data_IF_114139966956
#
_entry.id   IF_114139966956
#
_cell.length_a   1.000
_cell.length_b   1.000
_cell.length_c   1.000
_cell.angle_alpha   90.00
_cell.angle_beta   90.00
_cell.angle_gamma   90.00
#
_symmetry.space_group_name_H-M   'P 1'
#
loop_
_entity.id
_entity.type
_entity.pdbx_description
1 polymer ?
#
# COMPACT_ATOMS: atom_id res chain seq x y z
N UNK A 1 -36.47 26.92 29.82
CA UNK A 1 -34.58 27.18 30.22
C UNK A 1 -34.23 27.33 28.87
N UNK A 2 -34.32 28.80 28.37
CA UNK A 2 -33.44 28.75 26.89
C UNK A 2 -32.46 29.94 27.67
N UNK A 3 -30.82 28.59 26.72
CA UNK A 3 -29.70 29.81 26.73
C UNK A 3 -29.34 29.27 25.21
N UNK A 4 -29.39 30.80 24.35
CA UNK A 4 -28.52 30.69 23.18
C UNK A 4 -27.11 31.66 24.14
N UNK A 5 -26.10 31.24 23.11
CA UNK A 5 -25.18 31.79 23.37
C UNK A 5 -24.39 32.28 21.82
N UNK A 6 -24.49 33.56 21.70
CA UNK A 6 -24.07 33.74 20.31
C UNK A 6 -22.39 34.05 20.70
N UNK A 7 -21.96 33.64 19.24
CA UNK A 7 -20.23 34.33 19.00
C UNK A 7 -20.31 35.64 18.33
N UNK A 8 -19.58 36.69 18.51
CA UNK A 8 -19.40 37.66 17.64
C UNK A 8 -18.40 37.45 16.82
N UNK A 9 -18.49 38.25 15.32
CA UNK A 9 -17.33 38.28 14.95
C UNK A 9 -17.04 39.53 14.79
N UNK A 10 -15.44 40.21 15.16
CA UNK A 10 -14.97 41.04 14.69
C UNK A 10 -13.81 41.09 13.72
N UNK A 11 -14.61 42.67 12.93
CA UNK A 11 -13.54 42.73 11.74
C UNK A 11 -12.51 43.75 12.00
N UNK A 12 -11.43 43.66 11.29
CA UNK A 12 -10.02 44.51 11.14
C UNK A 12 -9.89 44.76 9.43
N UNK A 13 -10.33 45.90 9.51
CA UNK A 13 -10.05 47.06 8.48
C UNK A 13 -8.68 47.51 8.36
N UNK A 14 -7.83 47.50 7.52
CA UNK A 14 -7.05 47.78 7.73
C UNK A 14 -6.08 48.97 6.12
N UNK A 15 -6.37 50.19 6.08
CA UNK A 15 -6.00 50.75 5.08
C UNK A 15 -4.61 52.06 4.61
N UNK A 16 -4.60 51.48 3.53
CA UNK A 16 -3.30 52.76 3.39
C UNK A 16 -1.97 51.93 2.63
N UNK A 17 -0.90 51.96 2.14
CA UNK A 17 -1.22 53.67 1.07
C UNK A 17 -0.57 53.15 0.20
N UNK A 18 0.29 54.66 -0.83
CA UNK A 18 1.43 54.59 -1.51
C UNK A 18 1.43 54.03 -2.79
N UNK A 19 1.04 55.35 -3.51
CA UNK A 19 1.27 55.30 -4.96
C UNK A 19 2.56 56.03 -4.90
N UNK A 20 3.73 55.55 -5.75
CA UNK A 20 4.54 55.72 -6.18
C UNK A 20 4.95 55.60 -8.13
N UNK A 21 4.95 56.75 -8.56
CA UNK A 21 5.10 57.03 -9.93
C UNK A 21 6.37 56.82 -10.52
N UNK A 22 6.33 55.92 -11.67
CA UNK A 22 8.07 55.54 -11.81
C UNK A 22 8.10 56.03 -13.44
N UNK A 23 9.52 56.80 -13.68
CA UNK A 23 9.17 57.46 -15.46
C UNK A 23 9.86 56.41 -15.82
N UNK A 24 9.57 56.48 -17.34
CA UNK A 24 9.71 55.77 -18.53
C UNK A 24 11.68 55.79 -18.84
N UNK A 25 11.78 55.05 -19.39
CA UNK A 25 13.20 55.11 -19.66
C UNK A 25 13.85 52.83 -20.28
N UNK A 26 13.82 52.88 -21.54
CA UNK A 26 14.22 51.78 -21.63
C UNK A 26 15.47 51.88 -22.71
N UNK A 27 16.69 51.02 -22.14
CA UNK A 27 17.81 50.72 -22.91
C UNK A 27 18.48 49.71 -22.64
N UNK A 28 18.27 48.56 -23.03
CA UNK A 28 19.01 47.06 -23.61
C UNK A 28 20.71 47.01 -23.25
N UNK A 29 21.23 45.95 -21.94
CA UNK A 29 22.18 45.16 -21.65
C UNK A 29 21.66 44.17 -21.03
N UNK A 30 21.88 43.46 -21.76
CA UNK A 30 21.70 41.78 -21.61
C UNK A 30 21.85 42.04 -20.43
N UNK A 31 21.29 41.55 -19.22
CA UNK A 31 21.86 41.03 -17.78
C UNK A 31 21.77 39.71 -18.03
N UNK A 32 22.64 38.98 -18.23
CA UNK A 32 22.44 37.58 -18.16
C UNK A 32 23.13 37.53 -16.25
N UNK A 33 21.74 36.84 -15.70
CA UNK A 33 21.61 36.78 -14.58
C UNK A 33 22.34 35.65 -14.38
N UNK A 34 23.81 35.62 -13.54
CA UNK A 34 24.20 35.23 -13.23
C UNK A 34 23.82 33.78 -12.56
N UNK A 35 24.72 32.76 -12.47
CA UNK A 35 23.91 31.29 -11.78
C UNK A 35 23.43 31.96 -10.14
N UNK A 36 22.44 30.92 -9.82
CA UNK A 36 21.62 31.42 -8.21
C UNK A 36 22.88 31.32 -7.04
N UNK A 37 22.84 31.73 -5.96
CA UNK A 37 23.56 30.81 -5.25
C UNK A 37 23.68 29.18 -4.97
N UNK A 38 21.91 28.76 -5.37
CA UNK A 38 22.08 27.25 -5.38
C UNK A 38 22.40 26.42 -6.44
N UNK A 39 22.82 27.14 -7.57
CA UNK A 39 23.35 26.99 -9.14
C UNK A 39 24.93 27.01 -8.46
N UNK A 40 25.39 27.94 -8.09
CA UNK A 40 26.55 28.20 -7.46
C UNK A 40 27.37 26.50 -6.51
N UNK A 41 26.25 26.70 -5.64
CA UNK A 41 26.56 25.52 -4.99
C UNK A 41 26.26 24.12 -5.21
N UNK A 42 25.36 23.72 -6.19
CA UNK A 42 25.51 22.32 -6.71
C UNK A 42 26.43 22.50 -7.73
N UNK A 43 27.62 23.58 -8.71
CA UNK A 43 28.04 23.59 -9.49
C UNK A 43 29.82 23.37 -8.43
N UNK A 44 29.40 23.69 -7.24
CA UNK A 44 30.99 22.91 -6.38
C UNK A 44 30.23 22.26 -5.70
N UNK A 45 29.35 21.25 -5.25
CA UNK A 45 29.19 20.21 -5.08
C UNK A 45 28.87 18.91 -6.20
N UNK A 46 29.34 19.45 -7.49
CA UNK A 46 29.34 18.25 -8.37
C UNK A 46 30.58 18.36 -8.83
N UNK A 47 31.29 19.35 -8.44
CA UNK A 47 32.91 19.48 -8.93
C UNK A 47 33.88 19.16 -7.67
N UNK A 48 33.31 18.68 -6.52
CA UNK A 48 33.65 17.87 -5.53
C UNK A 48 33.13 16.46 -5.60
N UNK A 49 32.55 16.11 -5.92
CA UNK A 49 31.85 14.90 -6.12
C UNK A 49 32.78 14.05 -7.56
N UNK A 50 33.13 14.83 -8.49
CA UNK A 50 34.18 14.71 -9.96
C UNK A 50 35.29 13.95 -9.70
N UNK A 51 35.93 15.17 -8.92
CA UNK A 51 37.08 14.79 -7.76
C UNK A 51 37.22 14.17 -7.18
N UNK A 52 36.13 13.18 -6.63
CA UNK A 52 36.09 12.28 -5.69
C UNK A 52 36.20 10.62 -6.66
N UNK A 53 35.03 10.87 -7.51
CA UNK A 53 35.09 10.02 -8.58
C UNK A 53 36.49 9.96 -9.85
N UNK A 54 37.17 10.86 -10.21
CA UNK A 54 38.71 10.90 -10.55
C UNK A 54 39.27 10.18 -9.50
N UNK A 55 39.63 10.29 -8.22
CA UNK A 55 40.60 10.19 -7.39
C UNK A 55 40.09 8.26 -7.20
N UNK A 56 38.81 8.08 -6.94
CA UNK A 56 38.26 6.43 -6.91
C UNK A 56 38.72 5.70 -7.89
N UNK A 57 38.31 6.36 -9.28
CA UNK A 57 38.64 5.58 -10.58
C UNK A 57 40.83 5.18 -10.65
N UNK A 58 41.14 5.98 -10.25
CA UNK A 58 42.73 5.92 -10.22
C UNK A 58 42.97 4.87 -8.86
N UNK A 59 42.13 4.86 -8.07
CA UNK A 59 42.56 4.36 -6.71
C UNK A 59 42.63 2.73 -7.48
N UNK A 60 41.41 2.56 -7.85
CA UNK A 60 40.81 1.02 -8.37
C UNK A 60 42.21 0.74 -9.66
N UNK A 61 42.46 1.27 -10.43
CA UNK A 61 43.45 1.18 -11.63
C UNK A 61 44.87 0.96 -11.35
N UNK A 62 45.25 1.40 -9.71
CA UNK A 62 46.23 1.31 -8.92
C UNK A 62 46.10 -0.03 -7.81
N UNK A 63 45.29 -0.42 -6.98
CA UNK A 63 45.06 -1.60 -6.42
C UNK A 63 45.82 -2.82 -7.43
N UNK A 64 45.45 -2.99 -9.01
CA UNK A 64 45.42 -3.99 -9.66
C UNK A 64 47.61 -4.02 -9.74
N UNK A 65 48.32 -2.95 -9.53
CA UNK A 65 49.95 -3.09 -9.67
C UNK A 65 49.94 -2.73 -8.52
N UNK A 66 50.05 -2.69 -7.06
CA UNK A 66 50.66 -2.43 -6.11
C UNK A 66 49.81 -3.12 -4.45
N UNK A 67 49.52 -4.46 -5.07
CA UNK A 67 49.37 -5.41 -3.96
C UNK A 67 50.38 -5.55 -2.39
N UNK A 68 51.43 -4.58 -2.16
CA UNK A 68 52.41 -4.59 -1.38
C UNK A 68 52.73 -3.54 -0.24
N UNK A 69 52.48 -2.20 -0.45
CA UNK A 69 52.25 -1.11 0.44
C UNK A 69 51.27 -0.31 1.08
N UNK A 70 51.18 -1.01 2.47
CA UNK A 70 49.88 -0.47 3.32
C UNK A 70 49.93 0.99 3.68
N UNK A 71 49.67 1.87 3.27
CA UNK A 71 49.14 3.33 3.55
C UNK A 71 48.37 4.14 2.97
N UNK A 72 48.35 4.01 1.99
CA UNK A 72 47.59 5.13 0.71
C UNK A 72 46.03 4.23 0.50
N UNK A 73 45.81 2.94 0.81
CA UNK A 73 44.84 2.48 0.60
C UNK A 73 43.57 3.01 1.58
N UNK A 74 43.56 3.72 2.53
CA UNK A 74 42.46 4.04 3.82
C UNK A 74 42.27 5.23 3.16
N UNK A 75 42.71 5.94 2.37
CA UNK A 75 42.38 7.11 2.25
C UNK A 75 41.55 7.14 0.67
N UNK A 76 42.25 6.43 -0.23
CA UNK A 76 40.87 6.33 -1.61
C UNK A 76 39.55 5.40 -1.28
N UNK A 77 39.51 4.47 -0.07
CA UNK A 77 38.56 3.70 0.07
C UNK A 77 37.64 4.91 0.89
N UNK A 78 37.89 5.35 1.85
CA UNK A 78 37.07 6.81 2.37
C UNK A 78 36.49 7.73 1.31
N UNK A 79 37.43 8.19 0.64
CA UNK A 79 36.77 9.03 -0.91
C UNK A 79 36.11 8.33 -1.67
N UNK A 80 36.04 7.25 -1.92
CA UNK A 80 35.31 6.02 -2.60
C UNK A 80 33.73 6.28 -1.77
N UNK A 81 34.15 5.84 -0.63
CA UNK A 81 33.00 5.74 0.22
C UNK A 81 32.13 6.86 0.56
N UNK A 82 32.70 8.18 0.34
CA UNK A 82 32.53 9.64 0.19
C UNK A 82 31.27 9.84 -0.80
N UNK A 83 32.36 9.60 -2.20
CA UNK A 83 31.59 9.47 -3.33
C UNK A 83 30.18 8.83 -3.48
N UNK A 84 30.22 7.54 -3.10
CA UNK A 84 29.00 6.47 -2.80
C UNK A 84 27.97 7.35 -2.06
N UNK A 85 28.31 8.16 -1.10
CA UNK A 85 27.18 8.50 -0.49
C UNK A 85 26.70 9.61 -0.43
N UNK A 86 27.52 10.93 -1.38
CA UNK A 86 26.93 12.22 -1.77
C UNK A 86 26.39 11.91 -3.09
N UNK A 87 26.59 10.84 -3.97
CA UNK A 87 26.29 10.39 -5.06
C UNK A 87 24.24 9.63 -4.66
N UNK A 88 24.38 9.18 -3.70
CA UNK A 88 23.63 8.33 -2.83
C UNK A 88 22.76 9.11 -2.20
N UNK A 89 22.99 10.49 -1.85
CA UNK A 89 22.15 11.94 -1.65
C UNK A 89 22.03 12.60 -2.46
N UNK A 90 22.51 12.88 -3.18
CA UNK A 90 22.27 13.96 -4.84
C UNK A 90 20.84 13.16 -5.57
N UNK A 91 21.03 11.52 -5.77
CA UNK A 91 19.78 10.57 -6.22
C UNK A 91 19.00 10.98 -4.61
N UNK A 92 18.65 11.09 -4.14
CA UNK A 92 17.33 11.14 -3.27
C UNK A 92 17.22 12.57 -3.39
N UNK A 93 17.60 13.21 -3.46
CA UNK A 93 16.90 15.10 -3.81
C UNK A 93 16.52 15.14 -5.48
N UNK A 94 17.18 14.55 -6.10
CA UNK A 94 16.21 14.17 -7.45
C UNK A 94 15.48 13.42 -7.39
N UNK A 95 15.69 12.33 -6.49
CA UNK A 95 14.02 11.57 -6.29
C UNK A 95 13.35 12.02 -5.62
N UNK A 96 13.39 12.75 -4.64
CA UNK A 96 12.49 13.89 -3.71
C UNK A 96 11.82 15.29 -4.52
N UNK A 97 12.71 15.36 -5.53
CA UNK A 97 11.70 16.86 -6.53
C UNK A 97 11.12 16.14 -7.42
N UNK A 98 11.52 14.91 -7.98
CA UNK A 98 10.97 13.76 -9.00
C UNK A 98 9.50 13.31 -8.40
N UNK A 99 9.27 13.02 -6.93
CA UNK A 99 7.78 12.88 -6.65
C UNK A 99 7.35 14.35 -6.46
N UNK A 100 7.82 15.57 -5.81
CA UNK A 100 7.24 16.37 -5.42
C UNK A 100 6.43 17.05 -6.93
N UNK A 101 7.34 17.01 -8.23
CA UNK A 101 6.59 17.46 -9.31
C UNK A 101 5.84 16.30 -10.04
N UNK A 102 5.51 15.26 -9.59
CA UNK A 102 4.94 13.84 -9.95
C UNK A 102 3.42 14.28 -9.05
N UNK A 103 3.81 14.80 -7.49
CA UNK A 103 2.27 14.94 -6.79
C UNK A 103 1.87 16.30 -6.91
N UNK A 104 2.33 17.34 -7.42
CA UNK A 104 1.72 18.44 -7.74
C UNK A 104 1.09 18.27 -9.70
N UNK A 105 0.78 17.32 -10.02
CA UNK A 105 0.07 17.15 -10.99
C UNK A 105 -1.24 16.45 -10.92
N UNK A 106 -0.94 15.73 -9.71
CA UNK A 106 -2.33 14.81 -9.39
C UNK A 106 -3.53 15.81 -9.47
N UNK A 107 -4.67 15.20 -9.66
CA UNK A 107 -5.89 15.76 -9.16
C UNK A 107 -6.81 14.53 -9.87
N UNK A 108 -7.97 15.13 -9.31
CA UNK A 108 -9.11 13.85 -9.14
C UNK A 108 -8.94 13.06 -9.82
N UNK A 109 -8.97 13.83 -11.34
CA UNK A 109 -9.63 13.30 -12.41
C UNK A 109 -8.23 12.16 -13.18
N UNK A 110 -6.77 12.78 -12.68
CA UNK A 110 -5.95 11.87 -13.18
C UNK A 110 -5.26 11.31 -12.22
N UNK A 111 -5.05 11.24 -10.83
CA UNK A 111 -4.29 10.43 -9.69
C UNK A 111 -4.52 8.88 -10.49
N UNK A 112 -5.46 8.49 -10.08
CA UNK A 112 -4.79 6.66 -11.21
C UNK A 112 -3.94 6.44 -12.29
N UNK A 113 -4.87 7.23 -12.90
CA UNK A 113 -3.45 7.19 -14.72
C UNK A 113 -2.55 7.76 -14.25
N UNK A 114 -2.28 9.03 -13.43
CA UNK A 114 -0.94 9.10 -13.28
C UNK A 114 -0.02 8.29 -12.81
N UNK A 115 -0.66 7.12 -11.87
CA UNK A 115 0.17 6.49 -10.97
C UNK A 115 0.23 4.90 -12.29
N UNK A 116 -0.69 4.82 -12.79
CA UNK A 116 -0.52 3.67 -13.72
C UNK A 116 0.92 4.04 -14.72
N UNK A 117 0.74 5.45 -15.70
CA UNK A 117 1.96 6.03 -16.36
C UNK A 117 3.22 5.72 -15.63
N UNK A 118 3.35 6.58 -14.28
CA UNK A 118 4.68 6.31 -13.89
C UNK A 118 4.91 4.78 -12.90
N UNK A 119 4.30 3.59 -12.93
CA UNK A 119 4.39 2.35 -12.97
C UNK A 119 5.01 1.60 -14.46
N UNK A 120 4.44 2.47 -15.30
CA UNK A 120 5.03 1.39 -16.57
C UNK A 120 6.53 1.80 -16.99
N UNK A 121 7.02 2.92 -16.41
CA UNK A 121 8.47 2.97 -16.54
C UNK A 121 9.32 2.34 -15.79
N UNK A 122 8.55 1.55 -14.87
CA UNK A 122 9.37 0.59 -14.01
C UNK A 122 10.67 1.48 -12.64
N UNK A 123 9.79 2.24 -12.27
CA UNK A 123 10.36 2.79 -11.21
C UNK A 123 10.91 1.94 -9.99
N UNK A 124 11.91 2.59 -8.78
CA UNK A 124 12.35 1.84 -7.71
C UNK A 124 11.32 1.83 -6.78
N UNK A 125 11.30 0.41 -6.21
CA UNK A 125 10.24 0.10 -5.73
C UNK A 125 9.74 1.28 -4.56
N UNK A 126 10.70 2.06 -3.89
CA UNK A 126 10.18 2.75 -3.30
C UNK A 126 9.54 4.02 -3.34
N UNK A 127 10.23 4.45 -5.41
CA UNK A 127 9.56 5.41 -5.10
C UNK A 127 7.69 5.04 -5.56
N UNK A 128 7.83 4.25 -6.30
CA UNK A 128 7.04 3.82 -6.77
C UNK A 128 5.47 3.22 -5.32
N UNK A 129 5.87 3.02 -4.47
CA UNK A 129 5.14 2.85 -3.37
C UNK A 129 5.23 4.25 -2.37
N UNK A 130 5.61 5.68 -2.59
CA UNK A 130 5.75 6.52 -2.46
C UNK A 130 4.53 7.25 -3.24
N UNK A 131 4.44 7.06 -4.40
CA UNK A 131 3.56 7.81 -5.33
C UNK A 131 2.66 6.79 -5.22
N UNK A 132 2.16 5.78 -5.12
CA UNK A 132 1.18 4.77 -4.52
C UNK A 132 0.05 5.44 -3.27
N UNK A 133 1.38 5.66 -2.81
CA UNK A 133 0.74 6.26 -1.29
C UNK A 133 0.07 8.17 -1.41
N UNK A 134 0.74 8.56 -2.17
CA UNK A 134 0.19 10.05 -2.60
C UNK A 134 -1.33 9.92 -3.54
N UNK A 135 -1.18 9.23 -4.49
CA UNK A 135 -2.12 9.30 -5.49
C UNK A 135 -3.33 8.30 -4.27
N UNK A 136 -3.24 7.46 -3.67
CA UNK A 136 -3.94 6.98 -2.57
C UNK A 136 -4.82 8.63 -1.86
N UNK A 137 -4.01 9.02 -1.57
CA UNK A 137 -4.12 10.75 -0.62
C UNK A 137 -5.00 11.24 -1.41
N UNK A 138 -4.55 11.46 -2.77
CA UNK A 138 -5.76 12.36 -2.94
C UNK A 138 -7.22 11.69 -3.74
N UNK A 139 -6.91 9.82 -4.03
CA UNK A 139 -8.22 9.82 -4.53
C UNK A 139 -9.20 9.70 -3.20
N UNK A 140 -8.60 9.61 -1.84
CA UNK A 140 -9.78 10.06 -0.80
C UNK A 140 -9.91 11.34 -0.21
N UNK A 141 -9.40 12.54 -0.73
CA UNK A 141 -9.53 13.66 -1.02
C UNK A 141 -10.69 14.16 -1.77
N UNK A 142 -10.41 13.47 -2.69
CA UNK A 142 -12.18 13.63 -3.70
C UNK A 142 -12.87 12.51 -3.52
N UNK A 143 -13.05 12.03 -2.41
CA UNK A 143 -14.17 10.91 -1.76
C UNK A 143 -14.65 9.56 -3.36
N UNK A 144 -13.64 9.06 -3.98
CA UNK A 144 -13.40 7.97 -4.30
C UNK A 144 -13.19 7.09 -4.29
N UNK A 145 -13.99 6.64 -3.23
CA UNK A 145 -13.62 4.98 -2.70
C UNK A 145 -13.95 3.59 -3.74
N UNK A 146 -14.55 4.20 -5.03
CA UNK A 146 -14.72 3.06 -5.61
C UNK A 146 -13.55 3.18 -6.74
N UNK A 147 -13.20 4.18 -7.20
CA UNK A 147 -11.33 4.19 -7.85
C UNK A 147 -10.56 3.70 -6.16
N UNK A 148 -10.68 3.93 -5.09
CA UNK A 148 -9.64 3.60 -4.64
C UNK A 148 -9.72 1.97 -4.29
N UNK A 149 -10.83 1.29 -4.28
CA UNK A 149 -11.38 -0.11 -4.51
C UNK A 149 -10.85 -0.74 -5.47
N UNK A 150 -11.30 -0.60 -6.85
CA UNK A 150 -11.53 -1.11 -7.88
C UNK A 150 -10.56 -1.00 -8.71
N UNK A 151 -9.96 0.05 -8.47
CA UNK A 151 -9.00 0.75 -9.60
C UNK A 151 -7.45 0.88 -9.06
N UNK A 152 -7.45 1.17 -7.49
CA UNK A 152 -6.26 1.55 -6.70
C UNK A 152 -6.00 0.19 -6.00
N UNK A 153 -6.30 -0.18 -5.20
CA UNK A 153 -5.65 -0.89 -4.71
C UNK A 153 -4.81 -2.31 -5.52
N UNK A 154 -5.71 -2.95 -6.41
CA UNK A 154 -5.28 -3.63 -7.69
C UNK A 154 -4.09 -3.21 -7.89
N UNK A 155 -3.44 -1.98 -8.05
CA UNK A 155 -1.99 -1.25 -8.72
C UNK A 155 -0.95 -1.87 -7.50
N UNK A 156 -1.07 -2.08 -6.52
CA UNK A 156 -0.33 -2.68 -5.04
C UNK A 156 0.34 -3.84 -5.57
N UNK A 157 0.20 -4.18 -6.52
CA UNK A 157 1.08 -5.49 -7.17
C UNK A 157 1.94 -4.91 -8.25
N UNK A 158 3.43 -4.65 -7.93
CA UNK A 158 4.14 -4.99 -8.44
C UNK A 158 5.05 -6.16 -8.86
N UNK A 159 5.30 -6.34 -9.36
CA UNK A 159 6.24 -7.51 -9.60
C UNK A 159 7.45 -7.12 -8.76
N UNK A 160 8.19 -8.21 -8.01
CA UNK A 160 9.13 -8.01 -7.25
C UNK A 160 9.36 -7.29 -5.94
N UNK A 161 8.07 -6.82 -5.29
CA UNK A 161 7.61 -5.89 -4.56
C UNK A 161 7.32 -6.90 -2.99
N UNK A 162 7.38 -6.32 -1.83
CA UNK A 162 6.76 -6.67 -0.58
C UNK A 162 5.33 -6.90 -0.82
N UNK A 163 5.25 -7.63 -0.10
CA UNK A 163 3.56 -8.20 -0.24
C UNK A 163 2.40 -7.18 -0.90
N UNK A 164 1.82 -7.58 -1.59
CA UNK A 164 0.63 -6.40 -1.96
C UNK A 164 -0.07 -5.83 -0.96
N UNK A 165 -0.93 -6.65 -0.14
CA UNK A 165 -1.72 -6.93 0.87
C UNK A 165 -1.34 -5.45 1.68
N UNK A 166 0.21 -5.47 2.19
CA UNK A 166 0.72 -4.78 3.16
C UNK A 166 0.96 -2.89 2.40
N UNK A 167 1.11 -3.02 0.90
CA UNK A 167 0.99 -1.35 1.04
C UNK A 167 -0.51 -0.97 0.44
N UNK A 168 -1.56 -1.61 0.26
CA UNK A 168 -3.21 -1.28 0.56
C UNK A 168 -3.49 -0.81 1.81
N UNK A 169 -3.05 -2.23 2.70
CA UNK A 169 -3.18 -2.12 4.50
C UNK A 169 -2.95 -0.88 4.86
N UNK A 170 -1.37 -0.16 4.81
CA UNK A 170 -0.97 1.06 5.00
C UNK A 170 -1.45 2.33 4.06
N UNK A 171 -2.33 2.25 2.80
CA UNK A 171 -3.04 3.16 2.27
C UNK A 171 -4.37 3.34 3.12
N UNK A 172 -4.98 2.38 3.40
CA UNK A 172 -6.47 1.97 4.11
C UNK A 172 -6.04 2.89 5.90
N UNK A 173 -5.04 2.47 6.04
CA UNK A 173 -5.48 3.05 7.29
C UNK A 173 -5.01 4.29 7.28
N UNK A 174 -3.68 5.11 6.61
CA UNK A 174 -3.49 6.56 6.42
C UNK A 174 -4.69 7.51 6.10
N UNK A 175 -6.04 6.51 5.43
CA UNK A 175 -6.99 7.37 5.01
C UNK A 175 -7.70 7.22 6.26
N UNK A 176 -8.18 5.93 6.71
CA UNK A 176 -9.26 6.16 7.75
C UNK A 176 -8.84 6.25 8.93
N UNK A 177 -7.65 6.79 9.28
CA UNK A 177 -7.60 8.39 10.29
C UNK A 177 -7.76 9.54 10.28
N UNK A 178 -8.65 9.89 8.62
CA UNK A 178 -8.81 11.11 8.20
C UNK A 178 -10.17 10.85 7.87
N UNK A 179 -10.75 9.92 7.61
CA UNK A 179 -11.83 9.81 7.17
C UNK A 179 -12.85 8.38 7.78
N UNK A 180 -13.60 9.15 8.37
CA UNK A 180 -14.77 8.09 8.95
C UNK A 180 -15.48 7.42 7.83
N UNK A 181 -16.04 7.85 7.11
CA UNK A 181 -16.42 7.22 5.87
C UNK A 181 -16.42 6.38 5.46
N UNK A 182 -14.78 5.95 5.14
CA UNK A 182 -14.26 4.70 4.52
C UNK A 182 -14.78 3.14 4.44
N UNK A 183 -14.96 3.40 5.78
CA UNK A 183 -15.92 1.88 6.83
C UNK A 183 -17.20 1.85 5.85
N UNK A 184 -17.90 2.52 5.94
CA UNK A 184 -19.20 2.91 5.10
C UNK A 184 -19.39 2.58 3.72
N UNK A 185 -18.47 3.26 2.82
CA UNK A 185 -18.20 2.62 1.46
C UNK A 185 -17.70 1.62 0.95
N UNK A 186 -16.50 1.46 1.87
CA UNK A 186 -16.04 0.18 1.76
C UNK A 186 -16.55 -1.43 1.73
N UNK A 187 -17.59 -1.08 2.63
CA UNK A 187 -18.79 -1.89 2.85
C UNK A 187 -20.28 -1.93 1.70
N UNK A 188 -20.07 -1.05 1.49
CA UNK A 188 -20.94 -1.13 0.33
C UNK A 188 -20.37 -1.25 -1.10
N UNK A 189 -18.89 -1.04 -1.54
CA UNK A 189 -18.63 -1.83 -2.57
C UNK A 189 -18.04 -3.21 -2.27
N UNK A 190 -17.90 -3.85 -1.16
CA UNK A 190 -18.08 -4.61 -0.74
C UNK A 190 -19.36 -5.95 -1.00
N UNK A 191 -20.25 -5.43 -1.00
CA UNK A 191 -21.67 -5.46 -1.70
C UNK A 191 -22.09 -5.97 -2.21
N UNK A 192 -20.89 -4.94 -3.47
CA UNK A 192 -21.18 -4.11 -4.96
C UNK A 192 -20.55 -6.23 -5.94
N UNK A 193 -21.53 -6.22 -7.06
CA UNK A 193 -20.75 -7.20 -7.80
C UNK A 193 -19.47 -6.88 -8.49
N UNK A 194 -18.75 -5.25 -7.85
CA UNK A 194 -17.25 -4.66 -8.57
C UNK A 194 -16.22 -5.58 -8.03
N UNK A 195 -16.00 -6.51 -7.17
CA UNK A 195 -14.97 -7.00 -7.10
C UNK A 195 -14.76 -7.46 -8.24
N UNK A 196 -14.27 -6.98 -9.30
CA UNK A 196 -13.86 -8.25 -10.47
C UNK A 196 -12.47 -8.96 -10.70
N UNK A 197 -12.40 -10.05 -11.27
CA UNK A 197 -11.54 -10.85 -11.32
C UNK A 197 -10.11 -10.46 -11.16
N UNK A 198 -9.57 -10.20 -11.51
CA UNK A 198 -8.17 -9.72 -11.83
C UNK A 198 -7.70 -9.02 -10.51
N UNK A 199 -8.33 -7.96 -9.87
CA UNK A 199 -7.85 -6.99 -9.10
C UNK A 199 -8.60 -7.64 -7.71
N UNK A 200 -9.15 -8.30 -7.58
CA UNK A 200 -10.35 -8.68 -6.12
C UNK A 200 -9.31 -9.07 -5.18
N UNK A 201 -8.54 -10.10 -5.52
CA UNK A 201 -7.54 -10.72 -3.51
C UNK A 201 -6.85 -9.47 -3.16
N UNK A 202 -5.92 -8.86 -4.28
CA UNK A 202 -5.28 -7.88 -3.31
C UNK A 202 -6.23 -6.78 -2.29
N UNK A 203 -7.14 -6.30 -3.38
CA UNK A 203 -7.83 -5.53 -2.81
C UNK A 203 -9.00 -6.08 -1.79
N UNK A 204 -9.11 -7.04 -1.70
CA UNK A 204 -9.95 -7.90 -0.54
C UNK A 204 -8.78 -8.04 0.24
N UNK A 205 -7.44 -8.84 0.40
CA UNK A 205 -6.53 -8.78 1.85
C UNK A 205 -6.14 -7.36 2.24
N UNK A 206 -5.70 -6.11 1.53
CA UNK A 206 -5.97 -5.12 1.86
C UNK A 206 -7.00 -4.50 2.76
N UNK A 207 -8.12 -4.72 1.97
CA UNK A 207 -9.58 -4.08 2.79
C UNK A 207 -10.09 -5.13 4.40
N UNK A 208 -9.95 -6.62 4.12
CA UNK A 208 -9.67 -7.66 5.42
C UNK A 208 -9.08 -7.07 6.47
N UNK A 209 -7.47 -7.09 6.04
CA UNK A 209 -6.64 -6.58 7.09
C UNK A 209 -7.32 -5.75 7.98
N UNK A 210 -7.38 -4.11 7.02
CA UNK A 210 -7.55 -2.99 7.72
C UNK A 210 -8.77 -3.34 8.41
N UNK A 211 -9.85 -3.49 8.06
CA UNK A 211 -11.15 -4.00 9.13
C UNK A 211 -11.07 -5.05 10.28
N UNK A 212 -9.83 -6.20 10.00
CA UNK A 212 -9.42 -6.57 11.42
C UNK A 212 -8.70 -5.35 12.52
N UNK A 213 -7.77 -4.76 11.73
CA UNK A 213 -7.06 -3.84 12.54
C UNK A 213 -8.16 -2.56 13.15
N UNK A 214 -8.43 -2.31 12.47
CA UNK A 214 -9.81 -1.34 12.72
C UNK A 214 -10.55 -2.04 13.87
N UNK A 215 -10.76 -3.10 14.03
CA UNK A 215 -12.17 -3.83 14.44
C UNK A 215 -13.21 -3.31 14.39
N UNK A 216 -13.73 -3.21 12.83
CA UNK A 216 -14.97 -2.81 12.22
C UNK A 216 -15.43 -4.16 11.44
N UNK A 217 -16.14 -4.64 12.33
CA UNK A 217 -17.02 -6.05 12.38
C UNK A 217 -18.07 -5.69 11.85
N UNK A 218 -18.97 -4.85 12.02
CA UNK A 218 -20.19 -3.85 11.37
C UNK A 218 -20.60 -4.29 9.72
N UNK A 219 -19.47 -4.85 9.10
CA UNK A 219 -19.67 -5.08 7.79
C UNK A 219 -19.55 -7.04 7.59
N UNK A 220 -19.81 -7.50 9.08
CA UNK A 220 -19.85 -9.14 8.43
C UNK A 220 -21.18 -9.23 7.53
N UNK A 221 -22.37 -8.86 7.64
CA UNK A 221 -23.30 -8.86 6.78
C UNK A 221 -22.99 -9.04 5.04
N UNK A 222 -22.20 -7.68 4.89
CA UNK A 222 -21.94 -7.46 3.38
C UNK A 222 -20.68 -8.94 2.85
N UNK A 223 -20.00 -8.84 4.11
CA UNK A 223 -18.39 -10.46 3.60
C UNK A 223 -19.92 -11.84 3.11
N UNK A 224 -20.59 -11.67 4.31
CA UNK A 224 -21.71 -12.81 3.89
C UNK A 224 -22.35 -12.89 2.87
N UNK A 225 -22.67 -11.68 2.50
CA UNK A 225 -23.44 -11.66 0.92
C UNK A 225 -22.22 -11.46 -0.51
N UNK A 226 -21.09 -11.01 -0.18
CA UNK A 226 -20.02 -11.13 -0.89
C UNK A 226 -19.66 -12.99 -0.95
N UNK A 227 -19.54 -13.46 0.03
CA UNK A 227 -19.73 -15.21 -0.27
C UNK A 227 -20.31 -16.07 -1.19
N UNK A 228 -21.23 -15.18 -1.93
CA UNK A 228 -22.26 -15.91 -3.04
C UNK A 228 -21.28 -15.50 -4.48
N UNK A 229 -20.30 -14.66 -4.26
CA UNK A 229 -19.79 -14.23 -5.56
C UNK A 229 -19.25 -15.19 -6.24
N UNK A 230 -19.18 -15.35 -7.73
CA UNK A 230 -18.75 -16.25 -8.62
C UNK A 230 -16.96 -16.23 -8.16
N UNK A 231 -16.41 -15.32 -7.94
CA UNK A 231 -15.26 -15.05 -8.23
C UNK A 231 -14.03 -15.45 -7.00
N UNK A 232 -13.68 -17.24 -7.15
CA UNK A 232 -12.93 -17.58 -6.24
C UNK A 232 -12.00 -17.41 -5.15
N UNK A 233 -11.43 -16.87 -5.99
CA UNK A 233 -10.07 -15.86 -5.15
C UNK A 233 -10.11 -15.08 -4.26
N UNK A 234 -11.38 -14.48 -3.94
CA UNK A 234 -11.94 -13.57 -2.80
C UNK A 234 -12.42 -14.45 -1.97
N UNK A 235 -13.25 -15.65 -2.13
CA UNK A 235 -13.98 -16.55 -1.35
C UNK A 235 -13.08 -16.90 -0.36
N UNK A 236 -12.10 -17.14 -0.20
CA UNK A 236 -11.16 -17.62 0.75
C UNK A 236 -10.35 -16.51 1.71
N UNK A 237 -10.07 -15.22 1.42
CA UNK A 237 -9.88 -13.56 2.02
C UNK A 237 -11.04 -13.63 2.90
N UNK A 238 -12.39 -13.57 2.29
CA UNK A 238 -13.64 -13.46 2.96
C UNK A 238 -13.96 -14.30 4.02
N UNK A 239 -13.79 -15.73 3.87
CA UNK A 239 -13.93 -16.75 4.56
C UNK A 239 -13.29 -16.45 5.80
N UNK A 240 -11.66 -16.14 5.83
CA UNK A 240 -10.59 -16.06 6.78
C UNK A 240 -11.10 -14.88 6.90
N UNK A 241 -11.60 -13.57 6.80
CA UNK A 241 -12.14 -12.44 7.53
C UNK A 241 -13.27 -13.04 8.67
N UNK A 242 -14.57 -13.13 7.79
CA UNK A 242 -15.23 -13.53 9.06
C UNK A 242 -15.24 -14.77 9.94
N UNK A 243 -13.93 -15.65 9.82
CA UNK A 243 -13.30 -16.33 10.92
C UNK A 243 -12.70 -15.60 11.99
N UNK A 244 -12.04 -14.19 11.41
CA UNK A 244 -11.25 -13.93 12.48
C UNK A 244 -11.80 -13.02 13.06
N UNK A 245 -12.77 -12.01 12.32
CA UNK A 245 -13.69 -11.15 12.98
C UNK A 245 -14.59 -11.56 13.74
N UNK A 246 -14.73 -12.56 14.08
CA UNK A 246 -15.38 -13.96 14.62
C UNK A 246 -17.28 -13.49 14.01
N UNK A 247 -17.47 -13.59 13.20
CA UNK A 247 -18.73 -13.13 12.37
C UNK A 247 -19.47 -14.14 13.02
N UNK A 248 -19.96 -14.40 13.80
CA UNK A 248 -21.36 -15.91 14.47
C UNK A 248 -22.19 -16.00 13.27
N UNK A 249 -23.21 -15.11 12.92
CA UNK A 249 -24.10 -15.09 11.71
C UNK A 249 -23.88 -15.69 10.08
N UNK A 250 -22.04 -15.29 10.11
CA UNK A 250 -21.70 -16.08 9.27
C UNK A 250 -21.31 -17.68 8.91
N UNK A 251 -21.59 -18.48 10.13
CA UNK A 251 -21.07 -20.12 10.03
C UNK A 251 -22.13 -20.94 8.97
N UNK A 252 -23.37 -20.39 9.28
CA UNK A 252 -24.22 -21.05 7.95
C UNK A 252 -23.83 -21.11 6.21
N UNK A 253 -23.43 -19.44 6.32
CA UNK A 253 -22.71 -19.19 4.67
C UNK A 253 -21.10 -20.02 4.51
N UNK A 254 -20.55 -19.73 5.64
CA UNK A 254 -18.74 -20.47 5.55
C UNK A 254 -19.17 -22.21 5.44
N UNK A 255 -19.77 -22.67 6.15
CA UNK A 255 -20.34 -24.12 6.34
C UNK A 255 -20.62 -24.92 4.96
N UNK A 256 -21.45 -23.40 4.03
CA UNK A 256 -21.75 -24.26 2.42
C UNK A 256 -20.62 -24.47 1.64
N UNK A 257 -19.56 -23.67 2.23
CA UNK A 257 -17.92 -23.77 1.35
C UNK A 257 -17.15 -25.32 1.70
N UNK A 258 -17.61 -25.85 2.81
CA UNK A 258 -17.30 -27.08 2.96
C UNK A 258 -16.97 -28.00 1.72
N UNK A 259 -17.64 -28.27 0.64
CA UNK A 259 -18.15 -28.70 -0.12
C UNK A 259 -17.80 -28.51 -1.63
N UNK A 260 -16.47 -27.43 -1.44
CA UNK A 260 -15.88 -26.34 -2.09
C UNK A 260 -15.20 -27.10 -3.11
N UNK A 261 -14.77 -27.54 -4.54
CA UNK A 261 -13.91 -28.12 -5.08
C UNK A 261 -12.29 -28.02 -4.92
N UNK A 262 -12.58 -26.28 -4.75
CA UNK A 262 -10.87 -26.17 -4.54
C UNK A 262 -10.76 -25.94 -3.08
N UNK A 263 -9.43 -26.87 -2.48
CA UNK A 263 -9.15 -27.54 -1.49
C UNK A 263 -9.07 -26.56 -0.10
N UNK A 264 -8.35 -24.82 -1.28
CA UNK A 264 -7.84 -24.11 0.23
C UNK A 264 -8.86 -23.38 0.55
N UNK A 265 -10.34 -23.29 -0.15
CA UNK A 265 -11.84 -22.94 0.25
C UNK A 265 -12.50 -23.54 1.52
N UNK A 266 -12.53 -24.81 1.35
CA UNK A 266 -12.63 -25.84 2.58
C UNK A 266 -11.91 -25.81 3.95
N UNK A 267 -10.05 -25.57 3.70
CA UNK A 267 -9.63 -25.08 4.54
C UNK A 267 -9.79 -24.21 5.44
N UNK A 268 -10.13 -23.17 4.93
CA UNK A 268 -10.10 -21.71 5.28
C UNK A 268 -11.91 -21.73 6.30
N UNK A 269 -12.66 -22.33 5.33
CA UNK A 269 -13.82 -22.75 5.80
C UNK A 269 -13.89 -23.40 7.13
N UNK A 270 -13.19 -24.85 7.25
CA UNK A 270 -12.50 -25.41 9.03
C UNK A 270 -11.88 -24.85 9.59
N UNK A 271 -11.11 -23.89 9.53
CA UNK A 271 -10.71 -22.90 10.19
C UNK A 271 -11.17 -21.83 10.83
N UNK A 272 -12.34 -21.27 9.92
CA UNK A 272 -13.16 -19.88 10.21
C UNK A 272 -14.28 -20.80 11.32
N UNK A 273 -14.80 -21.43 10.65
CA UNK A 273 -15.87 -22.94 11.80
C UNK A 273 -15.44 -23.03 13.00
N UNK A 274 -13.86 -23.39 13.36
CA UNK A 274 -13.34 -23.75 14.59
C UNK A 274 -13.08 -22.40 15.38
N UNK A 275 -13.24 -20.86 14.79
CA UNK A 275 -13.02 -19.66 15.24
C UNK A 275 -14.28 -19.36 16.15
N UNK A 276 -15.47 -19.70 15.19
CA UNK A 276 -16.55 -18.86 15.77
C UNK A 276 -17.34 -20.04 16.51
N UNK A 277 -16.35 -20.93 16.39
CA UNK A 277 -16.95 -22.71 18.19
C UNK A 277 -18.62 -22.79 17.64
N UNK A 278 -18.87 -22.61 16.93
CA UNK A 278 -20.40 -23.17 16.77
C UNK A 278 -20.72 -24.51 16.67
N UNK A 279 -21.15 -25.02 17.58
CA UNK A 279 -21.14 -26.50 17.74
C UNK A 279 -22.45 -27.34 16.81
N UNK A 280 -23.16 -26.29 16.05
CA UNK A 280 -24.07 -26.51 15.05
C UNK A 280 -23.71 -27.55 13.73
N UNK A 281 -22.54 -27.02 13.67
CA UNK A 281 -21.45 -27.30 12.26
C UNK A 281 -20.56 -29.06 12.63
N UNK A 282 -20.24 -29.00 13.90
CA UNK A 282 -19.60 -30.35 14.16
C UNK A 282 -19.42 -31.24 13.69
N UNK A 283 -21.03 -31.79 13.03
CA UNK A 283 -21.19 -33.13 12.27
C UNK A 283 -21.15 -32.91 10.92
N UNK A 284 -20.84 -31.65 10.04
CA UNK A 284 -20.32 -31.17 9.07
C UNK A 284 -18.92 -31.43 9.13
N UNK A 285 -18.22 -30.76 10.07
CA UNK A 285 -16.57 -30.55 10.05
C UNK A 285 -15.96 -32.12 9.81
N UNK A 286 -16.93 -32.79 10.79
CA UNK A 286 -16.25 -34.71 11.28
C UNK A 286 -16.45 -35.25 10.08
N UNK A 287 -17.43 -34.65 9.09
CA UNK A 287 -17.94 -35.47 7.54
C UNK A 287 -16.69 -35.75 6.88
N UNK A 288 -16.03 -34.13 6.40
CA UNK A 288 -14.80 -33.45 6.27
C UNK A 288 -13.77 -34.34 6.45
N UNK A 289 -13.65 -34.53 7.79
CA UNK A 289 -12.55 -34.61 8.44
C UNK A 289 -12.12 -35.97 8.43
N UNK A 290 -13.06 -36.71 8.11
CA UNK A 290 -13.15 -38.37 7.43
C UNK A 290 -12.48 -38.65 6.15
N UNK A 291 -13.78 -38.08 5.76
CA UNK A 291 -13.98 -38.22 3.76
C UNK A 291 -12.96 -37.32 2.69
N UNK A 292 -12.53 -36.50 3.51
CA UNK A 292 -12.36 -34.94 2.20
C UNK A 292 -10.99 -35.82 1.50
N UNK A 293 -10.76 -35.87 0.43
CA UNK A 293 -9.73 -36.64 -0.81
C UNK A 293 -8.44 -35.80 -0.77
N UNK A 294 -7.75 -36.81 -0.82
CA UNK A 294 -6.29 -36.05 -1.49
C UNK A 294 -6.18 -35.13 -2.01
N UNK A 295 -5.61 -34.72 -2.80
CA UNK A 295 -5.25 -34.08 -4.10
C UNK A 295 -3.91 -34.14 -4.57
N UNK A 296 -3.76 -33.43 -5.45
CA UNK A 296 -2.37 -33.19 -6.21
C UNK A 296 -2.07 -32.01 -6.57
N UNK A 297 -0.98 -31.34 -6.17
CA UNK A 297 -0.65 -30.20 -6.85
C UNK A 297 1.20 -30.45 -7.03
N UNK A 298 1.64 -29.93 -8.89
CA UNK A 298 3.05 -30.24 -8.94
C UNK A 298 3.43 -31.78 -9.06
N UNK A 299 2.46 -32.83 -8.95
CA UNK A 299 2.76 -34.31 -8.74
C UNK A 299 3.07 -34.88 -7.89
N UNK A 300 2.83 -33.76 -6.18
CA UNK A 300 3.03 -33.71 -5.12
C UNK A 300 1.89 -33.96 -4.75
N UNK A 301 1.13 -35.09 -3.63
CA UNK A 301 0.40 -35.84 -2.96
C UNK A 301 0.45 -34.48 -1.76
N UNK A 302 -0.56 -33.65 -1.73
CA UNK A 302 -0.72 -32.68 -0.40
C UNK A 302 -1.60 -33.32 0.35
N UNK A 303 -1.27 -34.15 1.26
CA UNK A 303 -1.38 -34.81 2.25
C UNK A 303 -2.29 -33.88 3.07
N UNK A 304 -4.21 -34.74 3.09
CA UNK A 304 -5.15 -34.44 4.15
C UNK A 304 -5.08 -33.38 5.04
N UNK A 305 -4.47 -32.14 4.82
CA UNK A 305 -4.28 -30.79 5.67
C UNK A 305 -5.42 -30.06 5.54
N UNK A 306 -6.73 -30.43 4.60
CA UNK A 306 -7.74 -30.24 4.42
C UNK A 306 -8.99 -31.23 6.16
N UNK A 307 -8.09 -32.14 6.02
CA UNK A 307 -9.28 -32.97 6.85
C UNK A 307 -8.14 -32.32 8.48
N UNK A 308 -7.26 -32.32 8.56
CA UNK A 308 -6.11 -32.12 9.76
C UNK A 308 -7.04 -30.40 9.73
N UNK A 309 -7.28 -29.73 9.21
CA UNK A 309 -7.90 -28.49 9.43
C UNK A 309 -8.73 -28.71 9.84
N UNK A 310 -10.07 -29.43 9.43
CA UNK A 310 -11.35 -29.51 10.12
C UNK A 310 -10.92 -30.26 11.37
N UNK A 311 -9.80 -31.44 11.46
CA UNK A 311 -10.12 -31.87 12.89
C UNK A 311 -9.41 -31.20 13.86
N UNK A 312 -8.85 -29.77 13.56
CA UNK A 312 -8.20 -28.83 14.50
C UNK A 312 -10.22 -27.84 14.87
N UNK A 313 -10.54 -27.91 14.10
CA UNK A 313 -11.67 -27.12 14.53
C UNK A 313 -13.23 -27.97 15.13
N UNK A 314 -12.77 -29.28 15.13
CA UNK A 314 -13.77 -30.42 15.83
C UNK A 314 -13.19 -29.99 17.26
N UNK A 315 -11.58 -30.25 17.74
CA UNK A 315 -11.18 -29.92 18.36
C UNK A 315 -11.70 -28.55 19.75
N UNK A 316 -11.45 -27.49 18.54
CA UNK A 316 -11.73 -26.44 19.44
C UNK A 316 -13.73 -25.95 19.76
N UNK A 317 -14.21 -26.40 18.64
CA UNK A 317 -15.85 -26.40 19.46
C UNK A 317 -15.80 -27.69 20.59
N UNK A 318 -15.13 -28.47 20.41
CA UNK A 318 -15.41 -29.31 21.94
C UNK A 318 -15.06 -28.73 23.51
N UNK A 319 -14.06 -27.50 23.19
CA UNK A 319 -13.63 -26.96 24.28
C UNK A 319 -14.60 -25.60 24.63
N UNK A 320 -15.50 -25.62 23.85
CA UNK A 320 -16.29 -24.22 23.75
C UNK A 320 -17.71 -24.39 24.87
N UNK A 321 -18.25 -26.09 25.19
CA UNK A 321 -19.07 -26.67 25.25
C UNK A 321 -18.63 -27.30 26.80
#
# INVERSE_FOLDING_TARGET
MRLHSQRTAHHWIFTGALALTAVSGCSVLGSVAGPSSADLDRAFEQRDLDYLENVCAKGRDRESRDFMRGSASDQEDRACTLASDVRGANDKDARAQSLAEFEATLTCDNAIESLRAYGAEKPDEHDYARSFHSVGAKVAECQDYAGLVTELLPLAKLEGVAPPESMGKRLLNTIGESDASLATHIAEVANADSFSFEASWVSAGAISSWLLESSSFDTCASYVAALGSPHRTSVKTFIEFLGLAKCSPAAGAIASHLSSEDPEVRVRACQALGRLTDPAYADKLRVVAESDSAYTTNGLVQTYYVRDACRDALGKTKLAN
#
